data_IF_647730126121
#
_entry.id   IF_647730126121
#
_cell.length_a   1.000
_cell.length_b   1.000
_cell.length_c   1.000
_cell.angle_alpha   90.00
_cell.angle_beta   90.00
_cell.angle_gamma   90.00
#
_symmetry.space_group_name_H-M   'P 1'
#
loop_
_entity.id
_entity.type
_entity.pdbx_description
1 polymer ?
#
# COMPACT_ATOMS: atom_id res chain seq x y z
N UNK A 1 4.50 -2.57 12.16
CA UNK A 1 5.49 -2.57 11.46
C UNK A 1 5.60 -4.11 11.82
N UNK A 2 6.28 -4.64 12.87
CA UNK A 2 7.03 -5.55 13.49
C UNK A 2 6.38 -6.93 12.96
N UNK A 3 4.57 -6.69 13.44
CA UNK A 3 4.29 -7.53 12.50
C UNK A 3 4.42 -8.27 11.21
N UNK A 4 4.35 -6.98 10.63
CA UNK A 4 4.24 -7.38 9.13
C UNK A 4 5.57 -7.92 8.64
N UNK A 5 7.04 -7.58 9.01
CA UNK A 5 8.00 -7.69 9.07
C UNK A 5 8.15 -9.52 9.45
N UNK A 6 7.59 -10.00 10.20
CA UNK A 6 8.19 -10.81 10.82
C UNK A 6 6.92 -12.11 10.01
N UNK A 7 5.84 -11.50 9.10
CA UNK A 7 4.93 -12.42 8.60
C UNK A 7 5.47 -12.54 7.27
N UNK A 8 6.42 -11.39 6.61
CA UNK A 8 7.44 -11.25 5.49
C UNK A 8 8.43 -12.32 5.58
N UNK A 9 8.75 -12.35 6.67
CA UNK A 9 10.25 -13.48 6.90
C UNK A 9 9.53 -14.67 7.13
N UNK A 10 8.47 -15.25 7.22
CA UNK A 10 7.82 -16.63 7.04
C UNK A 10 7.65 -16.85 6.06
N UNK A 11 6.99 -15.95 5.56
CA UNK A 11 6.26 -16.23 3.65
C UNK A 11 7.55 -16.36 2.89
N UNK A 12 9.05 -15.66 3.22
CA UNK A 12 10.15 -16.04 2.35
C UNK A 12 10.81 -17.46 2.92
N UNK A 13 10.57 -17.86 4.17
CA UNK A 13 11.34 -19.06 5.03
C UNK A 13 10.55 -20.22 4.42
N UNK A 14 9.63 -20.06 4.52
CA UNK A 14 8.67 -21.36 4.24
C UNK A 14 7.88 -22.00 2.77
N UNK A 15 8.77 -22.97 2.29
CA UNK A 15 8.77 -22.96 1.11
C UNK A 15 7.32 -23.76 0.54
N UNK A 16 6.69 -23.81 1.71
CA UNK A 16 5.15 -24.01 1.39
C UNK A 16 4.00 -23.23 0.98
N UNK A 17 4.56 -21.44 1.36
CA UNK A 17 3.77 -20.65 1.03
C UNK A 17 4.56 -20.13 0.16
N UNK A 18 3.61 -19.86 -1.42
CA UNK A 18 3.95 -19.16 -2.58
C UNK A 18 3.61 -17.56 -2.79
N UNK A 19 2.73 -17.42 -2.13
CA UNK A 19 1.94 -15.85 -2.05
C UNK A 19 1.63 -15.23 -0.96
N UNK A 20 1.89 -14.06 -0.95
CA UNK A 20 1.61 -13.43 0.24
C UNK A 20 0.27 -12.51 0.05
N UNK A 21 -0.75 -12.18 0.83
CA UNK A 21 -1.71 -11.33 0.69
C UNK A 21 -1.40 -10.01 1.89
N UNK A 22 -1.78 -9.18 1.93
CA UNK A 22 -1.58 -7.53 2.92
C UNK A 22 -3.13 -7.51 2.63
N UNK A 23 -3.68 -7.42 3.73
CA UNK A 23 -4.90 -6.71 3.87
C UNK A 23 -5.10 -5.97 5.65
N UNK A 24 -5.68 -4.82 5.13
CA UNK A 24 -6.39 -4.52 6.11
C UNK A 24 -7.77 -4.54 7.24
N UNK A 25 -7.65 -4.62 8.47
CA UNK A 25 -9.06 -4.92 9.45
C UNK A 25 -9.49 -3.88 9.51
N UNK A 26 -11.08 -4.50 9.96
CA UNK A 26 -12.11 -3.03 9.90
C UNK A 26 -12.45 -2.37 8.83
N UNK A 27 -12.31 -2.73 7.39
CA UNK A 27 -13.13 -2.37 6.27
C UNK A 27 -12.46 -1.26 5.81
N UNK A 28 -11.16 -0.92 6.01
CA UNK A 28 -9.98 -0.34 5.45
C UNK A 28 -8.78 -0.73 5.34
N UNK A 29 -7.90 -0.11 4.42
CA UNK A 29 -6.44 -0.65 4.16
C UNK A 29 -5.57 -0.16 5.11
N UNK A 30 -5.25 0.91 5.03
CA UNK A 30 -4.31 1.72 5.64
C UNK A 30 -3.80 2.96 5.31
N UNK A 31 -4.14 4.41 6.71
CA UNK A 31 -3.63 5.53 6.23
C UNK A 31 -2.83 5.73 6.90
N UNK A 32 -1.80 4.68 6.80
CA UNK A 32 -0.06 5.22 7.14
C UNK A 32 0.06 4.86 8.50
N UNK A 33 0.42 6.04 8.63
CA UNK A 33 1.42 6.32 10.17
C UNK A 33 0.48 6.88 10.95
N UNK A 34 0.54 6.16 12.25
CA UNK A 34 -0.30 6.52 13.86
C UNK A 34 0.72 7.86 14.15
N UNK A 35 0.09 8.89 13.64
CA UNK A 35 0.30 10.32 14.33
C UNK A 35 0.48 10.43 15.79
N UNK A 36 0.00 9.61 16.72
CA UNK A 36 -0.29 9.71 18.07
C UNK A 36 1.25 9.18 18.89
N UNK A 37 0.95 7.65 18.21
CA UNK A 37 2.23 6.68 18.14
C UNK A 37 3.50 7.45 18.02
N UNK A 38 3.47 7.98 16.89
CA UNK A 38 5.01 8.81 16.24
C UNK A 38 4.91 10.11 17.09
N UNK A 39 4.06 10.74 18.43
CA UNK A 39 3.99 11.55 18.77
C UNK A 39 4.90 11.01 20.02
N UNK A 40 4.18 9.64 20.28
CA UNK A 40 4.83 9.17 21.54
C UNK A 40 6.47 8.47 21.88
N UNK A 41 6.91 8.84 20.76
CA UNK A 41 8.36 8.51 20.09
C UNK A 41 8.56 7.40 19.51
N UNK A 42 7.69 6.55 18.73
CA UNK A 42 7.38 5.45 18.23
C UNK A 42 7.51 5.64 16.54
N UNK A 43 8.49 4.93 15.71
CA UNK A 43 8.50 5.11 14.88
C UNK A 43 7.87 3.69 13.85
N UNK A 44 7.35 4.18 12.43
CA UNK A 44 7.06 3.24 11.77
C UNK A 44 7.91 2.25 11.21
N UNK A 45 9.05 2.88 10.87
CA UNK A 45 10.38 2.37 9.57
C UNK A 45 10.86 1.40 10.58
N UNK A 46 11.53 -0.01 9.97
CA UNK A 46 12.43 -0.45 10.62
C UNK A 46 13.84 -0.43 9.96
N UNK A 47 14.72 -0.14 10.46
CA UNK A 47 15.89 -0.37 9.85
C UNK A 47 16.33 -1.71 9.03
N UNK A 48 16.88 -0.64 8.12
CA UNK A 48 16.92 -2.16 6.65
C UNK A 48 15.71 -2.73 5.78
N UNK A 49 14.17 -2.09 6.50
CA UNK A 49 13.31 -2.73 5.86
C UNK A 49 12.12 -1.13 5.49
N UNK A 50 12.40 -0.11 5.96
CA UNK A 50 11.57 0.90 5.84
C UNK A 50 10.61 0.59 6.86
N UNK A 51 9.58 1.92 6.17
CA UNK A 51 8.17 1.94 6.19
C UNK A 51 7.40 0.17 6.62
N UNK A 52 6.59 0.44 7.74
CA UNK A 52 5.47 -1.16 7.74
C UNK A 52 6.55 -2.29 7.93
N UNK A 53 8.19 -1.84 7.76
CA UNK A 53 8.71 -3.28 7.63
C UNK A 53 8.74 -3.76 6.64
N UNK A 54 8.35 -3.41 5.69
CA UNK A 54 8.16 -4.23 3.64
C UNK A 54 8.91 -2.54 3.18
N UNK A 55 8.24 -1.70 2.66
CA UNK A 55 8.74 -0.37 2.05
C UNK A 55 10.16 -0.80 0.89
N UNK A 56 11.52 -1.49 2.14
CA UNK A 56 12.85 -0.89 1.59
C UNK A 56 13.01 -2.56 1.22
N UNK A 57 12.48 -3.45 1.77
CA UNK A 57 12.95 -4.91 1.92
C UNK A 57 11.49 -5.98 1.29
N UNK A 58 10.95 -5.66 -0.07
CA UNK A 58 9.70 -6.48 -0.44
C UNK A 58 10.47 -7.63 -0.30
N UNK A 59 9.42 -8.59 -0.23
CA UNK A 59 9.72 -10.21 -0.42
C UNK A 59 10.08 -10.81 -1.84
N UNK A 60 10.92 -11.10 -2.00
CA UNK A 60 10.90 -12.35 -3.47
C UNK A 60 9.62 -13.12 -3.82
N UNK A 61 9.44 -13.45 -2.99
CA UNK A 61 7.79 -14.25 -3.20
C UNK A 61 6.50 -13.06 -3.40
N UNK A 62 5.59 -13.33 -4.52
CA UNK A 62 4.97 -12.44 -4.96
C UNK A 62 4.34 -11.86 -3.91
N UNK A 63 3.50 -10.42 -3.74
CA UNK A 63 2.69 -10.23 -2.59
C UNK A 63 1.44 -9.32 -3.23
N UNK A 64 0.36 -9.60 -2.85
CA UNK A 64 -0.65 -9.16 -3.41
C UNK A 64 -1.55 -7.80 -1.84
N UNK A 65 -1.67 -6.54 -2.67
CA UNK A 65 -2.28 -5.65 -1.73
C UNK A 65 -3.61 -6.30 -1.48
N UNK A 66 -4.19 -6.54 -0.82
CA UNK A 66 -6.05 -6.57 -0.95
C UNK A 66 -6.52 -5.42 -0.37
N UNK A 67 -7.19 -4.20 -1.39
CA UNK A 67 -7.61 -2.62 -0.60
C UNK A 67 -9.28 -2.78 -0.23
N UNK A 68 -9.81 -2.79 0.71
CA UNK A 68 -10.56 -2.07 1.32
C UNK A 68 -10.48 -0.68 1.17
N UNK A 69 -11.88 0.27 1.41
CA UNK A 69 -11.69 1.93 1.43
C UNK A 69 -10.50 2.78 1.37
N UNK A 70 -9.72 2.63 1.97
CA UNK A 70 -8.75 3.50 1.17
C UNK A 70 -7.52 3.09 1.77
N UNK A 71 -6.58 3.44 1.02
CA UNK A 71 -4.81 3.17 1.45
C UNK A 71 -4.31 4.60 1.02
N UNK A 72 -3.95 5.10 1.92
CA UNK A 72 -3.75 6.84 1.97
C UNK A 72 -2.10 6.85 2.67
N UNK A 73 -1.21 7.50 2.39
CA UNK A 73 -0.05 7.91 2.88
C UNK A 73 0.84 6.48 3.07
N UNK A 74 1.63 6.59 4.03
CA UNK A 74 2.24 5.35 3.83
C UNK A 74 1.50 3.60 3.91
N UNK A 75 0.56 3.84 4.01
CA UNK A 75 -0.78 2.90 3.52
C UNK A 75 -1.18 2.84 1.92
N UNK A 76 -0.73 3.51 1.40
CA UNK A 76 -0.67 3.46 -0.41
C UNK A 76 1.17 3.60 -0.55
N UNK A 77 1.90 3.62 -0.02
CA UNK A 77 3.40 2.97 0.16
C UNK A 77 3.40 1.68 0.28
N UNK A 78 3.11 1.12 1.51
CA UNK A 78 2.60 -0.52 1.67
C UNK A 78 2.17 -1.01 0.02
N UNK A 79 0.75 -0.39 -0.44
CA UNK A 79 0.00 -1.09 -1.46
C UNK A 79 0.72 -0.99 -2.93
N UNK A 80 1.68 0.11 -2.93
CA UNK A 80 2.61 0.08 -3.75
C UNK A 80 4.09 -0.73 -3.54
N UNK A 81 4.50 -1.02 -2.48
CA UNK A 81 4.95 -2.25 -2.35
C UNK A 81 5.00 -3.51 -2.64
N UNK A 82 3.84 -3.84 -3.17
CA UNK A 82 3.11 -4.80 -3.64
C UNK A 82 3.44 -5.21 -4.65
N UNK A 83 3.56 -5.99 -5.47
CA UNK A 83 3.45 -6.51 -6.64
C UNK A 83 2.22 -6.44 -7.51
N UNK A 84 1.11 -6.82 -6.81
CA UNK A 84 -0.62 -6.25 -7.57
C UNK A 84 -1.31 -5.50 -6.28
N UNK A 85 -2.43 -5.02 -6.83
CA UNK A 85 -3.90 -4.81 -5.96
C UNK A 85 -4.62 -5.14 -7.04
N UNK A 86 -5.78 -5.69 -5.95
CA UNK A 86 -6.93 -5.61 -5.52
C UNK A 86 -7.55 -5.01 -4.55
N UNK A 87 -8.47 -4.34 -5.44
CA UNK A 87 -10.04 -3.51 -4.74
C UNK A 87 -11.00 -3.37 -4.78
N UNK A 88 -11.20 -3.08 -3.78
CA UNK A 88 -12.85 -2.86 -3.54
C UNK A 88 -13.38 -1.38 -4.74
N UNK A 89 -14.30 -1.67 -5.03
CA UNK A 89 -14.76 -0.58 -5.98
C UNK A 89 -14.79 0.84 -5.68
N UNK A 90 -15.81 0.70 -4.27
CA UNK A 90 -15.71 2.28 -3.54
C UNK A 90 -13.93 2.44 -3.00
N UNK A 91 -13.07 1.87 -2.79
CA UNK A 91 -11.98 2.11 -2.56
C UNK A 91 -11.37 2.96 -2.97
N UNK A 92 -10.06 3.82 -2.61
CA UNK A 92 -8.91 5.32 -2.85
C UNK A 92 -8.14 5.06 -2.66
N UNK A 93 -7.31 5.56 -3.34
CA UNK A 93 -5.81 5.87 -3.05
C UNK A 93 -5.30 6.77 -2.65
N UNK A 94 -3.91 7.54 -2.59
CA UNK A 94 -3.85 8.95 -2.48
C UNK A 94 -2.22 9.27 -1.11
N UNK A 95 -1.63 10.20 -2.25
CA UNK A 95 -0.14 10.31 -1.12
C UNK A 95 -0.58 11.87 -0.75
N UNK A 96 -1.27 12.31 0.40
CA UNK A 96 -1.82 13.58 0.59
C UNK A 96 -0.66 14.30 1.69
N UNK A 97 0.08 13.74 1.74
CA UNK A 97 1.79 14.66 2.56
C UNK A 97 1.65 15.89 1.92
N UNK A 98 1.54 16.07 0.52
CA UNK A 98 2.04 17.30 0.38
C UNK A 98 0.91 18.43 1.14
N UNK A 99 -0.41 18.05 1.43
CA UNK A 99 -0.96 19.06 2.19
C UNK A 99 -1.03 19.36 3.49
N UNK A 100 0.25 18.83 4.24
CA UNK A 100 0.76 18.71 5.60
C UNK A 100 1.87 19.50 5.37
N UNK A 101 2.78 19.24 4.19
CA UNK A 101 4.47 20.01 4.23
C UNK A 101 4.92 18.78 4.19
N UNK A 102 4.47 17.47 4.15
CA UNK A 102 5.42 16.43 3.94
C UNK A 102 5.63 15.65 2.55
N UNK A 103 6.32 15.19 2.66
CA UNK A 103 6.74 14.08 1.56
C UNK A 103 6.64 12.26 1.55
N UNK A 104 5.98 11.97 0.55
CA UNK A 104 5.73 10.65 0.81
C UNK A 104 7.40 10.12 0.62
N UNK A 105 7.73 9.62 1.65
CA UNK A 105 9.39 9.14 1.89
C UNK A 105 9.44 7.90 1.81
N UNK A 106 8.50 7.10 1.64
CA UNK A 106 8.51 5.41 1.76
C UNK A 106 8.65 5.15 0.38
N UNK A 107 8.67 5.57 -0.51
CA UNK A 107 8.94 4.90 -1.99
C UNK A 107 7.53 5.35 -2.78
N UNK A 108 6.76 5.83 -2.20
CA UNK A 108 5.76 6.32 -3.11
C UNK A 108 5.65 7.04 -4.37
N UNK A 109 6.81 8.30 -4.11
CA UNK A 109 6.75 8.92 -5.36
C UNK A 109 8.38 8.16 -5.95
N UNK A 110 8.54 7.58 -6.13
CA UNK A 110 8.97 6.48 -7.20
C UNK A 110 8.53 5.21 -7.52
N UNK A 111 7.74 4.63 -6.82
CA UNK A 111 6.90 3.40 -7.54
C UNK A 111 5.74 4.22 -8.32
N UNK A 112 4.76 5.25 -7.67
CA UNK A 112 3.84 5.26 -8.39
C UNK A 112 4.18 5.60 -9.67
N UNK A 113 4.86 6.25 -10.24
CA UNK A 113 5.36 7.13 -11.64
C UNK A 113 5.87 5.85 -12.67
N UNK A 114 6.06 4.59 -11.70
CA UNK A 114 6.31 3.52 -12.48
C UNK A 114 5.21 2.81 -13.07
N UNK A 115 4.02 2.87 -12.20
CA UNK A 115 3.05 1.93 -12.28
C UNK A 115 1.85 2.65 -13.25
N UNK A 116 2.40 3.89 -13.30
CA UNK A 116 1.17 4.66 -14.13
C UNK A 116 1.75 5.73 -14.77
N UNK A 117 1.13 6.12 -15.82
CA UNK A 117 1.79 7.39 -16.85
C UNK A 117 2.21 8.14 -15.39
N UNK A 118 3.40 8.49 -16.00
CA UNK A 118 4.04 9.78 -15.09
C UNK A 118 3.66 11.10 -14.57
N UNK A 119 2.87 11.78 -15.57
CA UNK A 119 2.47 13.05 -15.64
C UNK A 119 0.77 12.53 -14.40
N UNK A 120 0.02 11.50 -14.50
CA UNK A 120 -0.55 11.14 -14.00
C UNK A 120 -0.26 11.30 -12.28
N UNK A 121 0.58 10.71 -12.42
CA UNK A 121 1.35 10.07 -10.85
C UNK A 121 1.86 11.32 -10.47
N UNK A 122 2.67 12.89 -10.99
CA UNK A 122 2.78 13.67 -10.60
C UNK A 122 1.54 14.58 -10.32
N UNK A 123 0.33 14.58 -11.00
CA UNK A 123 -0.27 15.49 -10.47
C UNK A 123 -1.28 15.30 -8.86
N UNK A 124 -1.18 13.37 -8.97
CA UNK A 124 -1.78 13.22 -7.75
C UNK A 124 -0.76 13.61 -6.87
N UNK A 125 0.62 13.53 -6.08
CA UNK A 125 1.62 13.58 -5.64
C UNK A 125 1.83 15.13 -5.45
N UNK A 126 2.13 16.04 -6.81
CA UNK A 126 1.50 17.32 -6.38
C UNK A 126 0.39 17.77 -5.45
N UNK A 127 -1.09 17.93 -6.13
CA UNK A 127 -1.91 17.70 -5.42
C UNK A 127 -2.67 17.47 -4.10
N UNK A 128 -1.95 16.25 -3.76
CA UNK A 128 -2.49 15.36 -2.47
C UNK A 128 -4.10 14.46 -2.56
N UNK A 129 -4.41 14.91 -3.95
CA UNK A 129 -5.89 14.25 -4.43
C UNK A 129 -6.33 12.69 -4.11
N UNK A 130 -7.32 12.33 -4.16
CA UNK A 130 -7.61 10.91 -3.78
C UNK A 130 -7.83 10.11 -5.40
N UNK A 131 -7.35 9.33 -5.38
CA UNK A 131 -7.59 8.36 -6.89
C UNK A 131 -8.53 7.16 -6.39
N UNK A 132 -9.76 7.49 -6.73
CA UNK A 132 -10.66 6.34 -6.85
C UNK A 132 -10.12 5.04 -7.35
N UNK A 133 -10.54 3.61 -7.07
CA UNK A 133 -10.03 2.08 -7.48
C UNK A 133 -10.25 2.54 -8.29
N UNK A 134 -11.19 2.68 -9.15
CA UNK A 134 -12.18 2.37 -10.72
C UNK A 134 -10.81 3.49 -11.50
N UNK A 135 -10.48 4.75 -11.08
CA UNK A 135 -9.98 5.27 -11.93
C UNK A 135 -7.93 4.77 -11.43
N UNK A 136 -7.48 4.35 -10.55
CA UNK A 136 -6.68 3.59 -10.63
C UNK A 136 -6.59 2.17 -11.29
N UNK A 137 -7.79 1.52 -11.49
CA UNK A 137 -7.80 0.50 -12.29
C UNK A 137 -7.61 0.58 -13.87
N UNK A 138 -8.33 1.65 -14.46
CA UNK A 138 -8.24 2.59 -15.56
C UNK A 138 -6.31 2.92 -16.19
N UNK A 139 -5.73 3.54 -15.11
CA UNK A 139 -4.55 3.27 -15.30
C UNK A 139 -3.44 2.17 -14.99
N UNK A 140 -3.52 1.05 -14.89
CA UNK A 140 -2.84 -0.44 -14.51
C UNK A 140 -2.60 -0.18 -13.30
N UNK A 141 -2.89 0.53 -12.28
CA UNK A 141 -2.44 0.73 -10.54
C UNK A 141 -3.08 -0.42 -10.50
N UNK A 142 -4.50 -0.84 -10.48
CA UNK A 142 -5.20 -2.20 -9.56
C UNK A 142 -5.49 -2.93 -10.86
N UNK A 143 -4.90 -4.04 -10.06
CA UNK A 143 -5.05 -5.06 -11.44
C UNK A 143 -6.57 -5.96 -11.35
N UNK A 144 -7.46 -5.79 -10.27
CA UNK A 144 -8.63 -6.22 -10.23
C UNK A 144 -9.26 -5.44 -9.03
N UNK A 145 -11.02 -5.14 -9.79
CA UNK A 145 -11.90 -4.53 -9.04
C UNK A 145 -12.61 -5.42 -8.47
N UNK A 146 -13.08 -5.20 -6.84
CA UNK A 146 -14.36 -6.51 -6.43
C UNK A 146 -15.57 -5.32 -6.00
N UNK A 147 -16.93 -6.25 -5.42
CA UNK A 147 -17.33 -5.54 -4.58
C UNK A 147 -16.46 -5.22 -3.13
N UNK A 148 -17.51 -3.86 -2.60
CA UNK A 148 -17.40 -3.98 -1.35
C UNK A 148 -17.40 -4.88 -0.45
N UNK A 149 -16.06 -5.14 0.36
CA UNK A 149 -16.07 -6.02 1.19
C UNK A 149 -15.37 -7.47 0.74
N UNK A 150 -15.17 -7.58 -0.32
CA UNK A 150 -14.40 -8.68 -1.27
C UNK A 150 -13.14 -8.79 -1.54
N UNK A 151 -12.29 -7.29 -1.53
CA UNK A 151 -11.08 -7.48 -2.02
C UNK A 151 -10.22 -8.60 -1.50
N UNK A 152 -10.37 -8.75 -0.15
CA UNK A 152 -9.28 -10.32 0.18
C UNK A 152 -9.86 -11.37 -0.46
N UNK A 153 -11.24 -11.65 -0.51
CA UNK A 153 -11.50 -12.96 -1.61
C UNK A 153 -11.16 -13.18 -3.50
N UNK A 154 -11.19 -11.87 -3.20
CA UNK A 154 -10.46 -11.40 -5.13
C UNK A 154 -9.55 -11.47 -4.89
N UNK A 155 -8.54 -11.45 -4.22
CA UNK A 155 -7.10 -11.74 -3.65
C UNK A 155 -6.57 -12.97 -3.40
N UNK A 156 -7.36 -13.68 -3.37
CA UNK A 156 -6.87 -15.34 -2.65
C UNK A 156 -7.72 -16.27 -4.35
N UNK A 157 -8.63 -15.28 -5.24
CA UNK A 157 -8.38 -16.38 -6.16
C UNK A 157 -7.00 -16.38 -7.81
#
# INVERSE_FOLDING_TARGET
>A
SLGIAAAIDRLQEDGSLLVGVLTGRGGCFSSGMDLRAFLDGQRPELEGRGFGGLTEAPPAKPLIAAVEGFALAGGCELALACDMIVAAEDAFFGLPEVKRGLVAGSGGLVRLPRRIPPAVALEYALTGERMAARRAYELGLVNRLTPAGEALAGALE
#
